data_IF_090480531305
#
_entry.id   IF_090480531305
#
_cell.length_a   1.000
_cell.length_b   1.000
_cell.length_c   1.000
_cell.angle_alpha   90.00
_cell.angle_beta   90.00
_cell.angle_gamma   90.00
#
_symmetry.space_group_name_H-M   'P 1'
#
loop_
_entity.id
_entity.type
_entity.pdbx_description
1 polymer ?
#
# COMPACT_ATOMS: atom_id res chain seq x y z
N UNK A 1 -9.16 -47.19 8.10
CA UNK A 1 -8.61 -46.21 9.09
C UNK A 1 -8.81 -45.02 8.92
N UNK A 2 -9.69 -44.55 9.34
CA UNK A 2 -9.73 -43.08 9.55
C UNK A 2 -9.62 -42.86 10.82
N UNK A 3 -8.90 -41.45 11.11
CA UNK A 3 -8.62 -40.75 11.73
C UNK A 3 -9.78 -40.28 12.93
N UNK A 4 -9.76 -40.02 14.08
CA UNK A 4 -10.46 -39.53 14.72
C UNK A 4 -10.67 -38.37 15.31
N UNK A 5 -10.99 -37.25 14.95
CA UNK A 5 -11.10 -35.98 15.29
C UNK A 5 -11.62 -35.66 16.49
N UNK A 6 -10.89 -35.37 17.36
CA UNK A 6 -11.80 -34.94 18.69
C UNK A 6 -11.98 -33.29 18.93
N UNK A 7 -12.52 -32.91 19.71
CA UNK A 7 -12.92 -31.29 19.32
C UNK A 7 -11.97 -30.61 20.79
N UNK A 8 -11.64 -29.17 20.19
CA UNK A 8 -10.97 -28.44 21.34
C UNK A 8 -11.35 -27.90 21.91
N UNK A 9 -11.88 -27.63 22.95
CA UNK A 9 -12.44 -27.15 24.20
C UNK A 9 -12.07 -26.08 24.29
N UNK A 10 -12.52 -24.73 24.30
CA UNK A 10 -12.03 -23.33 24.58
C UNK A 10 -12.75 -23.22 25.40
N UNK A 11 -12.12 -23.38 27.06
CA UNK A 11 -13.00 -22.95 28.04
C UNK A 11 -12.15 -22.16 29.00
N UNK A 12 -11.96 -20.51 28.92
CA UNK A 12 -11.58 -19.68 29.75
C UNK A 12 -12.25 -18.59 29.23
N UNK A 13 -12.99 -18.01 30.26
CA UNK A 13 -13.31 -16.28 30.39
C UNK A 13 -12.31 -15.18 30.83
N UNK A 14 -11.86 -14.72 29.92
CA UNK A 14 -11.42 -13.24 30.35
C UNK A 14 -11.93 -12.87 31.95
N UNK A 15 -11.25 -12.46 32.60
CA UNK A 15 -11.38 -11.45 33.89
C UNK A 15 -11.35 -10.27 33.30
N UNK A 16 -12.37 -9.73 33.56
CA UNK A 16 -12.80 -7.97 33.19
C UNK A 16 -12.84 -7.30 34.73
N UNK A 17 -11.77 -6.74 35.43
CA UNK A 17 -11.68 -5.71 36.32
C UNK A 17 -10.32 -5.16 36.59
N UNK A 18 -9.75 -4.10 36.93
CA UNK A 18 -10.72 -3.02 37.47
C UNK A 18 -9.99 -1.86 37.47
N UNK A 19 -9.63 -0.66 37.54
CA UNK A 19 -9.09 0.76 38.23
C UNK A 19 -7.76 0.88 38.26
N UNK A 20 -7.50 1.75 37.43
CA UNK A 20 -6.17 2.71 38.60
C UNK A 20 -5.92 4.31 37.60
N UNK A 21 -6.73 4.78 38.50
CA UNK A 21 -6.13 6.49 38.35
C UNK A 21 -4.75 7.19 38.68
N UNK A 22 -4.31 7.54 37.86
CA UNK A 22 -2.69 8.39 38.48
C UNK A 22 -2.57 9.59 37.25
N UNK A 23 -3.39 10.41 37.75
CA UNK A 23 -2.10 11.72 37.34
C UNK A 23 -1.75 12.56 38.18
N UNK A 24 -1.02 13.49 38.23
CA UNK A 24 -0.10 13.77 36.88
C UNK A 24 1.31 14.06 37.40
N UNK A 25 2.00 14.77 36.20
CA UNK A 25 2.89 16.02 36.02
C UNK A 25 3.54 15.83 34.72
N UNK A 26 3.58 16.94 34.17
CA UNK A 26 4.49 17.74 32.84
C UNK A 26 5.69 17.51 33.50
N UNK A 27 6.72 16.66 32.00
CA UNK A 27 7.72 16.70 32.14
C UNK A 27 7.54 17.25 30.87
N UNK A 28 8.63 18.17 30.80
CA UNK A 28 8.62 19.16 29.52
C UNK A 28 10.33 18.61 29.25
N UNK A 29 10.61 17.77 28.21
CA UNK A 29 11.72 17.55 28.26
C UNK A 29 12.04 18.35 26.26
N UNK A 30 12.16 19.27 25.75
CA UNK A 30 12.36 19.86 24.66
C UNK A 30 13.69 19.02 24.19
N UNK A 31 14.05 17.99 22.92
CA UNK A 31 14.79 18.42 22.39
C UNK A 31 14.13 18.38 20.89
N UNK A 32 14.41 19.56 19.70
CA UNK A 32 14.18 19.60 18.47
C UNK A 32 15.36 18.66 17.59
N UNK A 33 14.87 17.25 17.38
CA UNK A 33 15.89 17.04 16.33
C UNK A 33 15.46 17.75 14.65
N UNK A 34 16.03 19.13 14.93
CA UNK A 34 16.12 19.43 13.26
C UNK A 34 17.12 18.76 12.57
N UNK A 35 16.73 17.86 12.18
CA UNK A 35 16.99 17.53 10.89
C UNK A 35 17.03 18.87 10.02
N UNK A 36 18.30 18.41 9.29
CA UNK A 36 18.84 19.86 8.38
C UNK A 36 17.74 19.82 7.30
N UNK A 37 17.05 20.97 7.10
CA UNK A 37 16.64 21.23 6.42
C UNK A 37 17.77 22.07 5.72
N UNK A 38 18.12 21.38 4.55
CA UNK A 38 18.35 21.80 3.29
C UNK A 38 17.67 22.39 1.98
N UNK A 39 17.33 23.26 2.57
CA UNK A 39 16.18 24.12 1.75
C UNK A 39 17.83 25.07 1.37
N UNK A 40 18.19 24.83 0.35
CA UNK A 40 18.89 25.22 -0.99
C UNK A 40 19.09 24.55 -2.21
N UNK A 41 18.40 24.10 -3.35
CA UNK A 41 19.05 23.94 -4.43
C UNK A 41 17.80 24.15 -5.32
N UNK A 42 17.52 25.03 -6.14
CA UNK A 42 16.86 25.46 -7.08
C UNK A 42 17.80 25.23 -8.12
N UNK A 43 18.38 24.05 -8.04
CA UNK A 43 18.38 23.77 -9.55
C UNK A 43 17.79 23.43 -10.18
N UNK A 44 17.83 23.75 -11.40
CA UNK A 44 17.17 22.89 -12.63
C UNK A 44 17.69 21.41 -12.70
N UNK A 45 17.40 20.77 -11.92
CA UNK A 45 17.59 19.30 -11.67
C UNK A 45 17.00 18.77 -12.79
N UNK A 46 17.05 17.78 -14.12
CA UNK A 46 16.69 17.45 -15.40
C UNK A 46 15.91 16.93 -14.48
N UNK A 47 14.77 16.29 -15.24
CA UNK A 47 13.86 15.42 -14.53
C UNK A 47 13.88 14.44 -14.28
N UNK A 48 14.22 13.70 -13.25
CA UNK A 48 14.78 12.25 -12.49
C UNK A 48 13.69 10.92 -14.09
N UNK A 49 14.87 10.33 -14.40
CA UNK A 49 13.93 9.12 -15.84
C UNK A 49 13.10 8.41 -15.07
N UNK A 50 11.73 7.88 -15.04
CA UNK A 50 10.90 7.07 -14.86
C UNK A 50 11.81 5.37 -14.29
N UNK A 51 12.85 5.42 -14.90
CA UNK A 51 14.15 4.34 -14.74
C UNK A 51 14.43 3.99 -13.35
N UNK A 52 14.72 4.99 -12.51
CA UNK A 52 15.32 5.30 -11.35
C UNK A 52 13.95 5.49 -10.23
N UNK A 53 12.80 5.44 -11.03
CA UNK A 53 11.79 4.95 -9.93
C UNK A 53 11.78 3.17 -9.82
N UNK A 54 11.31 2.98 -8.43
CA UNK A 54 11.67 1.31 -8.19
C UNK A 54 10.01 0.76 -7.94
N UNK A 55 9.86 0.14 -8.43
CA UNK A 55 8.29 -0.51 -8.52
C UNK A 55 7.94 -1.05 -6.81
N UNK A 56 7.07 -0.71 -5.71
CA UNK A 56 7.05 -1.38 -4.67
C UNK A 56 6.93 -2.35 -4.41
N UNK A 57 6.55 -3.57 -5.43
CA UNK A 57 6.21 -5.00 -5.68
C UNK A 57 7.25 -5.59 -6.02
N UNK A 58 7.96 -5.62 -6.78
CA UNK A 58 9.04 -6.21 -7.50
C UNK A 58 10.50 -5.33 -7.21
N UNK A 59 10.48 -4.28 -6.50
CA UNK A 59 11.97 -3.73 -5.97
C UNK A 59 12.10 -3.65 -7.65
N UNK A 60 12.48 -3.47 -8.78
CA UNK A 60 12.51 -3.28 -10.25
C UNK A 60 12.26 -1.95 -10.83
N UNK A 61 13.19 -1.58 -11.70
CA UNK A 61 12.35 -0.52 -12.95
C UNK A 61 11.06 -0.28 -13.03
N UNK A 62 9.87 -0.23 -13.19
CA UNK A 62 8.75 -0.63 -13.41
C UNK A 62 8.50 -0.66 -15.26
N UNK A 63 8.57 -1.65 -15.24
CA UNK A 63 7.83 -2.54 -16.68
C UNK A 63 6.62 -2.35 -16.83
N UNK A 64 6.32 -1.97 -18.10
CA UNK A 64 4.91 -1.26 -18.44
C UNK A 64 4.14 -0.40 -17.56
N UNK A 65 4.72 0.44 -17.05
CA UNK A 65 4.34 1.19 -15.60
C UNK A 65 2.95 2.00 -15.82
N UNK A 66 2.33 1.76 -14.62
CA UNK A 66 0.54 1.81 -14.71
C UNK A 66 0.72 2.79 -13.77
N UNK A 67 0.00 4.00 -13.37
CA UNK A 67 0.07 5.08 -12.80
C UNK A 67 -1.58 4.84 -12.13
N UNK A 68 -1.88 4.60 -10.78
CA UNK A 68 -3.34 4.42 -10.24
C UNK A 68 -4.31 5.81 -9.73
N UNK A 69 -5.05 6.32 -10.07
CA UNK A 69 -5.75 7.79 -9.53
C UNK A 69 -5.11 8.27 -8.70
N UNK A 70 -4.86 7.75 -7.75
CA UNK A 70 -4.17 8.07 -6.53
C UNK A 70 -2.71 8.52 -6.16
N UNK A 71 -2.06 8.44 -7.73
CA UNK A 71 -0.95 8.88 -8.06
C UNK A 71 0.27 7.43 -8.09
N UNK A 72 0.25 6.74 -7.31
CA UNK A 72 1.13 5.22 -6.93
C UNK A 72 1.77 4.44 -8.48
N UNK A 73 2.89 4.77 -8.68
CA UNK A 73 3.14 3.91 -9.94
C UNK A 73 3.76 2.40 -9.55
N UNK A 74 3.63 1.27 -10.59
CA UNK A 74 4.50 0.05 -10.79
C UNK A 74 4.05 -0.57 -12.14
N UNK A 75 4.68 -1.48 -11.67
CA UNK A 75 4.85 -2.63 -13.01
C UNK A 75 3.39 -3.13 -13.19
N UNK A 76 2.98 -2.93 -14.69
CA UNK A 76 1.47 -3.25 -14.94
C UNK A 76 1.07 -4.94 -14.23
N UNK A 77 2.22 -5.90 -14.74
CA UNK A 77 1.69 -6.87 -14.26
C UNK A 77 1.74 -6.75 -12.85
N UNK A 78 2.74 -6.59 -12.11
CA UNK A 78 2.42 -6.09 -10.35
C UNK A 78 1.29 -5.78 -9.95
N UNK A 79 0.59 -5.03 -10.61
CA UNK A 79 -0.88 -4.08 -10.39
C UNK A 79 -2.14 -4.89 -10.60
N UNK A 80 -1.74 -5.55 -11.77
CA UNK A 80 -3.18 -6.72 -11.92
C UNK A 80 -3.23 -7.49 -11.10
N UNK A 81 -1.87 -7.88 -10.67
CA UNK A 81 -1.90 -9.39 -9.78
C UNK A 81 -2.51 -8.89 -8.52
N UNK A 82 -1.74 -8.09 -7.68
CA UNK A 82 -2.08 -7.14 -6.44
C UNK A 82 -3.41 -7.11 -6.38
N UNK A 83 -3.73 -6.10 -6.99
CA UNK A 83 -5.15 -5.50 -7.01
C UNK A 83 -5.99 -7.42 -7.39
N UNK A 84 -5.97 -8.12 -8.25
CA UNK A 84 -6.76 -9.24 -8.49
C UNK A 84 -6.81 -10.13 -7.24
N UNK A 85 -5.43 -10.04 -6.30
CA UNK A 85 -5.11 -10.51 -5.36
C UNK A 85 -6.00 -10.13 -4.33
N UNK A 86 -6.09 -8.86 -3.85
CA UNK A 86 -7.08 -8.19 -3.06
C UNK A 86 -8.35 -8.44 -3.26
N UNK A 87 -8.91 -8.13 -4.33
CA UNK A 87 -10.21 -8.74 -4.57
C UNK A 87 -10.39 -9.89 -4.65
N UNK A 88 -9.96 -10.69 -4.89
CA UNK A 88 -10.53 -12.38 -4.62
C UNK A 88 -10.35 -12.39 -3.16
N UNK A 89 -9.61 -11.82 -2.28
CA UNK A 89 -9.82 -11.93 -1.05
C UNK A 89 -11.01 -11.22 -0.12
N UNK A 90 -11.37 -10.46 -0.81
CA UNK A 90 -12.31 -9.62 -0.49
C UNK A 90 -13.96 -10.05 -0.60
N UNK A 91 -13.93 -10.66 -1.66
CA UNK A 91 -14.92 -11.66 -2.09
C UNK A 91 -15.49 -12.66 -1.22
N UNK A 92 -14.76 -13.19 -0.57
CA UNK A 92 -14.84 -14.36 0.69
C UNK A 92 -15.61 -13.83 1.42
N UNK A 93 -15.41 -12.68 1.97
CA UNK A 93 -16.28 -11.53 3.18
C UNK A 93 -17.08 -10.77 2.85
N UNK A 94 -17.30 -10.55 1.46
CA UNK A 94 -18.40 -9.67 0.93
C UNK A 94 -19.31 -10.36 0.38
N UNK A 95 -20.36 -10.38 1.10
CA UNK A 95 -21.53 -11.20 1.03
C UNK A 95 -22.36 -11.15 -0.17
N UNK A 96 -22.95 -9.88 -0.05
CA UNK A 96 -23.95 -9.04 -1.02
C UNK A 96 -23.32 -7.64 -1.59
N UNK A 97 -21.75 -7.23 -1.68
CA UNK A 97 -20.96 -6.34 -2.00
C UNK A 97 -20.03 -6.93 -3.20
N UNK A 98 -20.25 -5.83 -4.01
CA UNK A 98 -18.98 -6.21 -5.12
C UNK A 98 -17.92 -6.25 -4.51
N UNK A 99 -16.36 -6.70 -4.65
CA UNK A 99 -15.46 -6.56 -4.15
C UNK A 99 -14.60 -4.91 -4.67
N UNK A 100 -14.24 -3.94 -3.68
CA UNK A 100 -13.75 -2.89 -4.34
C UNK A 100 -12.24 -2.79 -4.86
N UNK A 101 -12.03 -2.70 -5.90
CA UNK A 101 -10.27 -2.36 -6.02
C UNK A 101 -9.78 -1.33 -5.46
N UNK A 102 -8.50 -1.81 -4.92
CA UNK A 102 -7.94 -0.94 -4.25
C UNK A 102 -6.40 -0.46 -4.29
N UNK A 103 -5.94 0.09 -4.71
CA UNK A 103 -4.54 0.42 -5.31
C UNK A 103 -3.70 -0.08 -3.56
N UNK A 104 -2.42 -0.79 -4.47
CA UNK A 104 -2.01 -1.89 -3.14
C UNK A 104 -0.44 -1.09 -2.72
N UNK A 105 -0.55 0.57 -2.57
CA UNK A 105 0.43 1.27 -2.13
C UNK A 105 0.13 1.74 -1.04
N UNK A 106 -1.34 2.34 -1.11
CA UNK A 106 -2.11 3.00 -0.18
C UNK A 106 -3.65 2.85 0.07
N UNK A 107 -3.85 1.73 -0.76
CA UNK A 107 -5.50 1.31 -0.43
C UNK A 107 -6.80 1.93 -0.97
N UNK A 108 -6.20 3.69 -1.57
CA UNK A 108 -7.32 4.34 -2.38
C UNK A 108 -8.31 3.07 -3.25
N UNK A 109 -9.20 3.83 -3.75
CA UNK A 109 -10.13 3.12 -4.50
C UNK A 109 -9.74 3.47 -6.09
N UNK A 110 -9.77 2.24 -7.21
CA UNK A 110 -9.58 2.65 -8.57
C UNK A 110 -11.36 2.43 -9.26
N UNK A 111 -11.83 3.51 -9.11
CA UNK A 111 -12.59 3.80 -9.42
C UNK A 111 -12.64 3.23 -11.34
N UNK A 112 -13.28 2.52 -11.80
CA UNK A 112 -13.70 2.46 -13.46
C UNK A 112 -12.95 0.81 -13.44
N UNK A 113 -12.30 -0.03 -12.24
CA UNK A 113 -11.62 -0.89 -12.73
C UNK A 113 -12.66 -1.92 -13.29
N UNK A 114 -11.84 -2.71 -14.60
CA UNK A 114 -13.17 -3.41 -15.11
C UNK A 114 -12.15 -4.93 -15.26
N UNK A 115 -11.19 -4.98 -14.53
CA UNK A 115 -9.91 -6.00 -14.12
C UNK A 115 -9.00 -6.33 -15.75
N UNK A 116 -9.22 -5.30 -17.14
CA UNK A 116 -8.55 -5.69 -17.69
C UNK A 116 -7.50 -4.48 -18.33
N UNK A 117 -8.10 -3.47 -17.19
CA UNK A 117 -7.36 -2.12 -17.05
C UNK A 117 -7.60 -0.49 -16.83
N UNK A 118 -8.97 -0.73 -17.30
CA UNK A 118 -9.46 0.03 -16.39
C UNK A 118 -9.23 0.36 -15.04
N UNK A 119 -9.70 1.99 -15.60
CA UNK A 119 -9.32 2.94 -14.03
C UNK A 119 -8.07 3.51 -13.58
N UNK A 120 -7.15 3.06 -14.57
CA UNK A 120 -5.45 3.12 -14.51
C UNK A 120 -4.87 3.44 -15.70
N UNK A 121 -3.80 4.47 -15.62
CA UNK A 121 -3.36 5.28 -16.82
C UNK A 121 -1.95 4.11 -16.90
N UNK A 122 -1.72 3.50 -18.41
CA UNK A 122 -0.41 2.74 -18.69
C UNK A 122 0.34 3.75 -19.28
N UNK A 123 1.83 3.99 -18.37
CA UNK A 123 2.40 4.93 -18.71
C UNK A 123 3.10 4.29 -19.93
N UNK A 124 3.79 4.93 -21.12
CA UNK A 124 4.89 4.80 -21.92
C UNK A 124 6.28 5.31 -21.61
N UNK A 125 7.88 4.81 -21.53
CA UNK A 125 8.88 5.19 -21.29
C UNK A 125 9.36 5.75 -22.30
N UNK A 126 9.87 6.82 -22.34
CA UNK A 126 10.66 7.06 -23.85
C UNK A 126 12.25 7.17 -23.32
N UNK A 127 13.08 6.67 -24.32
CA UNK A 127 14.46 7.29 -23.57
C UNK A 127 14.80 8.36 -24.28
N UNK A 128 15.18 9.23 -23.51
CA UNK A 128 15.91 10.70 -24.46
C UNK A 128 16.94 10.33 -24.41
N UNK A 129 18.29 10.58 -25.19
CA UNK A 129 19.57 11.14 -25.55
C UNK A 129 19.45 12.35 -25.52
N UNK A 130 20.38 13.36 -24.70
CA UNK A 130 21.37 14.49 -24.77
C UNK A 130 22.39 13.91 -25.68
N UNK A 131 22.88 14.52 -26.71
CA UNK A 131 23.76 14.71 -26.91
C UNK A 131 25.08 15.76 -26.99
#
# INVERSE_FOLDING_TARGET
TLPSLRPIVIDDPIPLEMTGVFTPEPTTSQNPHVSPLNATSSSSSAPEPLSAYTCPICFSPPTNATLTPCGHICCGACLFAAVKSTVKRNMVIAMDRAPVPRCPVCRAEIPGWDGRGGGVVGLKVEVVFSL
#
